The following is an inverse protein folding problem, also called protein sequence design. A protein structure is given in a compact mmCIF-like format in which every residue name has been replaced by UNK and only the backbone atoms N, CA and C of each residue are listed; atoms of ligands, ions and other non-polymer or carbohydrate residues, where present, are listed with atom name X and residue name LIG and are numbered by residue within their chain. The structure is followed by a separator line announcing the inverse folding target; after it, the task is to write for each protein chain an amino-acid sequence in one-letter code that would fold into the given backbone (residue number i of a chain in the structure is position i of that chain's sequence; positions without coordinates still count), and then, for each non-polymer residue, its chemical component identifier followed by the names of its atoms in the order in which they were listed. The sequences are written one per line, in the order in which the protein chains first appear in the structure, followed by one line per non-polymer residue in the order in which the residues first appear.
data_IF_771890055766
#
_entry.id   IF_771890055766
#
_cell.length_a   1.000
_cell.length_b   1.000
_cell.length_c   1.000
_cell.angle_alpha   90.00
_cell.angle_beta   90.00
_cell.angle_gamma   90.00
#
_symmetry.space_group_name_H-M   'P 1'
#
loop_
_entity.id
_entity.type
_entity.pdbx_description
1 polymer ?
#
# COMPACT_ATOMS: atom_id res chain seq x y z
N UNK A 1 23.56 8.20 6.77
CA UNK A 1 22.57 6.72 6.46
C UNK A 1 21.34 7.27 7.08
N UNK A 2 20.16 6.91 6.76
CA UNK A 2 19.37 6.99 7.64
C UNK A 2 18.92 6.25 8.30
N UNK A 3 19.33 5.91 9.63
CA UNK A 3 19.20 4.37 10.27
C UNK A 3 17.83 4.29 11.20
N UNK A 4 17.10 3.61 10.37
CA UNK A 4 16.13 3.83 11.00
C UNK A 4 16.07 1.77 12.52
N UNK A 5 15.77 2.38 13.54
CA UNK A 5 16.05 0.89 14.42
C UNK A 5 15.05 0.17 14.12
N UNK A 6 13.66 -0.05 13.60
CA UNK A 6 12.95 -1.17 13.06
C UNK A 6 13.50 -1.98 12.27
N UNK A 7 14.42 -2.01 11.44
CA UNK A 7 14.86 -2.67 10.00
C UNK A 7 16.22 -2.45 10.11
N UNK A 8 16.71 -3.20 10.81
CA UNK A 8 18.36 -3.64 10.39
C UNK A 8 19.00 -3.51 9.16
N UNK A 9 20.07 -2.95 8.30
CA UNK A 9 20.91 -3.26 7.37
C UNK A 9 21.50 -4.79 7.00
N UNK A 10 20.33 -5.18 6.35
CA UNK A 10 20.88 -7.00 5.55
C UNK A 10 21.28 -6.97 4.58
N UNK A 11 21.82 -7.80 3.92
CA UNK A 11 22.46 -7.88 2.28
C UNK A 11 21.22 -7.91 1.38
N UNK A 12 20.51 -9.04 1.94
CA UNK A 12 19.43 -9.85 1.13
C UNK A 12 17.92 -9.88 1.78
N UNK A 13 18.00 -9.13 3.25
CA UNK A 13 16.72 -9.31 3.86
C UNK A 13 16.31 -8.26 4.59
N UNK A 14 14.79 -7.33 4.41
CA UNK A 14 14.18 -6.78 5.33
C UNK A 14 13.47 -7.44 6.61
N UNK A 15 14.19 -7.14 8.02
CA UNK A 15 13.51 -7.96 9.29
C UNK A 15 13.27 -6.90 10.10
N UNK A 16 12.01 -6.89 10.74
CA UNK A 16 11.30 -6.47 11.76
C UNK A 16 12.00 -7.19 12.49
N UNK A 17 12.77 -6.38 13.87
CA UNK A 17 12.70 -6.82 15.15
C UNK A 17 12.20 -7.18 16.50
N UNK A 18 11.11 -6.38 16.11
CA UNK A 18 10.30 -5.48 16.92
C UNK A 18 8.47 -5.10 16.50
N UNK A 19 7.17 -5.79 16.66
CA UNK A 19 6.56 -4.87 16.26
C UNK A 19 5.87 -3.87 17.55
N UNK A 20 5.64 -2.70 16.44
CA UNK A 20 4.96 -1.29 16.61
C UNK A 20 4.00 -0.97 16.52
N UNK A 21 2.87 -1.15 16.87
CA UNK A 21 1.78 -1.06 16.28
C UNK A 21 0.88 0.20 15.62
N UNK A 22 1.83 1.25 16.18
CA UNK A 22 2.17 2.36 15.89
C UNK A 22 2.36 2.93 14.61
N UNK A 23 2.84 1.86 13.99
CA UNK A 23 4.40 1.72 12.80
C UNK A 23 2.94 0.47 11.65
N UNK A 24 2.29 0.15 11.50
CA UNK A 24 1.60 -1.27 10.79
C UNK A 24 1.38 -0.11 9.33
N UNK A 25 0.97 0.87 9.41
CA UNK A 25 0.76 1.32 7.71
C UNK A 25 1.83 1.08 7.07
N UNK A 26 3.29 1.72 7.87
CA UNK A 26 4.51 1.69 7.28
C UNK A 26 4.92 0.41 6.97
N UNK A 27 5.17 -0.37 7.76
CA UNK A 27 5.84 -2.23 8.21
C UNK A 27 4.75 -2.90 7.01
N UNK A 28 3.10 -2.96 6.99
CA UNK A 28 2.60 -3.40 5.66
C UNK A 28 2.97 -3.41 4.27
N UNK A 29 3.41 -1.74 4.28
CA UNK A 29 4.02 -1.51 3.04
C UNK A 29 5.08 -1.57 2.66
N UNK A 30 5.90 -1.89 3.61
CA UNK A 30 7.84 -2.10 3.11
C UNK A 30 7.67 -3.39 2.56
N UNK A 31 6.67 -4.77 3.67
CA UNK A 31 7.23 -5.32 3.43
C UNK A 31 5.73 -6.41 2.54
N UNK A 32 5.26 -5.73 1.75
CA UNK A 32 3.98 -6.43 0.70
C UNK A 32 4.89 -6.84 0.04
N UNK A 33 3.89 -8.10 -1.05
CA UNK A 33 4.57 -8.69 -1.58
C UNK A 33 3.41 -9.07 -3.48
N UNK A 34 4.08 -9.24 -4.15
CA UNK A 34 3.37 -9.17 -5.67
C UNK A 34 4.26 -9.77 -6.46
N UNK A 35 3.47 -10.63 -7.85
CA UNK A 35 3.77 -10.98 -8.70
C UNK A 35 3.44 -10.63 -10.12
N UNK A 36 3.18 -9.29 -10.41
CA UNK A 36 2.52 -8.36 -10.99
C UNK A 36 1.26 -8.62 -11.67
N UNK A 37 0.58 -9.49 -11.08
CA UNK A 37 -0.97 -9.78 -11.44
C UNK A 37 -1.87 -9.54 -9.89
N UNK A 38 -1.29 -9.93 -9.03
CA UNK A 38 -1.80 -9.53 -7.28
C UNK A 38 -0.27 -9.00 -7.14
N UNK A 39 -0.99 -8.33 -6.07
CA UNK A 39 -0.42 -7.46 -4.95
C UNK A 39 -0.99 -7.49 -3.55
N UNK A 40 -0.17 -7.98 -2.19
CA UNK A 40 -1.21 -7.53 -1.23
C UNK A 40 -0.11 -6.82 -0.14
N UNK A 41 -0.48 -6.14 0.64
CA UNK A 41 -0.11 -5.44 1.59
C UNK A 41 0.54 -6.28 3.02
N UNK A 42 1.38 -6.40 3.41
CA UNK A 42 1.76 -7.17 4.57
C UNK A 42 0.91 -7.03 6.03
N UNK A 43 -0.29 -6.93 5.59
CA UNK A 43 -1.17 -7.20 7.07
C UNK A 43 -1.26 -8.63 7.51
N UNK A 44 -1.34 -8.42 8.93
CA UNK A 44 -1.59 -8.96 9.96
C UNK A 44 -2.87 -10.32 9.77
N UNK A 45 -2.50 -11.79 9.33
CA UNK A 45 -3.62 -13.03 9.14
C UNK A 45 -4.69 -12.60 10.12
N UNK A 46 -4.54 -12.63 11.25
CA UNK A 46 -5.16 -12.41 12.63
C UNK A 46 -6.39 -11.26 11.89
N UNK A 47 -6.14 -10.75 11.03
CA UNK A 47 -6.94 -9.54 10.33
C UNK A 47 -7.34 -8.03 11.43
N UNK A 48 -6.90 -7.82 12.51
CA UNK A 48 -6.83 -6.92 13.00
C UNK A 48 -5.72 -7.24 14.21
N UNK A 49 -4.80 -6.08 14.55
CA UNK A 49 -4.90 -5.00 13.98
C UNK A 49 -4.22 -4.80 12.37
N UNK A 50 -4.66 -3.08 11.78
CA UNK A 50 -4.08 -2.92 10.74
C UNK A 50 -3.82 -1.72 10.45
N UNK A 51 -2.89 -0.78 9.69
CA UNK A 51 -3.11 0.34 9.43
C UNK A 51 -3.51 0.52 7.89
N UNK A 52 -3.62 0.12 7.45
CA UNK A 52 -4.14 -0.42 5.95
C UNK A 52 -4.67 -1.27 5.22
N UNK A 53 -5.72 -1.88 5.24
CA UNK A 53 -5.43 -3.72 4.45
C UNK A 53 -5.80 -3.10 2.95
N UNK A 54 -5.31 -3.87 2.47
CA UNK A 54 -5.10 -3.79 0.68
C UNK A 54 -4.70 -5.38 -0.03
N UNK A 55 -5.33 -6.09 -0.62
CA UNK A 55 -5.36 -6.73 -1.86
C UNK A 55 -5.83 -6.11 -2.96
N UNK A 56 -4.51 -6.19 -3.92
CA UNK A 56 -5.20 -5.45 -5.40
C UNK A 56 -5.02 -6.52 -6.30
N UNK A 57 -5.62 -6.49 -7.87
CA UNK A 57 -6.16 -7.28 -8.76
C UNK A 57 -5.23 -6.39 -9.67
N UNK A 58 -4.08 -7.21 -10.59
CA UNK A 58 -4.12 -6.00 -11.52
C UNK A 58 -4.96 -6.20 -13.08
N UNK A 59 -5.49 -4.57 -13.43
CA UNK A 59 -6.39 -4.64 -13.71
C UNK A 59 -7.89 -4.55 -13.82
N UNK A 60 -8.27 -4.70 -12.14
CA UNK A 60 -9.48 -4.61 -11.58
C UNK A 60 -9.31 -3.38 -10.73
N UNK A 61 -10.34 -2.32 -11.14
CA UNK A 61 -10.64 -1.14 -10.81
C UNK A 61 -12.58 -0.95 -11.07
N UNK A 62 -12.66 -0.02 -10.23
CA UNK A 62 -14.09 0.58 -10.43
C UNK A 62 -14.26 2.30 -10.84
N UNK A 63 -14.78 2.40 -11.84
CA UNK A 63 -14.97 3.75 -12.53
C UNK A 63 -15.47 4.19 -12.00
N UNK A 64 -15.61 5.73 -11.70
CA UNK A 64 -16.03 6.48 -10.95
C UNK A 64 -16.60 8.26 -11.55
N UNK A 65 -17.67 8.92 -11.93
CA UNK A 65 -17.78 10.29 -12.13
C UNK A 65 -16.47 10.77 -11.39
N UNK A 66 -15.96 12.05 -12.14
CA UNK A 66 -15.30 12.74 -11.47
C UNK A 66 -15.39 13.77 -11.87
N UNK A 67 -16.46 14.67 -10.56
CA UNK A 67 -16.87 16.44 -10.81
C UNK A 67 -15.66 17.69 -10.97
N UNK A 68 -15.77 17.92 -11.78
CA UNK A 68 -14.96 19.52 -12.11
C UNK A 68 -15.39 20.28 -11.19
N UNK A 69 -14.28 20.76 -10.90
CA UNK A 69 -14.93 22.41 -9.75
C UNK A 69 -15.24 23.44 -11.22
N UNK A 70 -14.57 23.25 -12.01
CA UNK A 70 -14.47 24.42 -13.43
C UNK A 70 -14.48 23.24 -14.53
N UNK A 71 -15.20 23.29 -16.02
CA UNK A 71 -15.17 22.85 -16.97
C UNK A 71 -14.51 23.45 -17.77
N UNK A 72 -12.98 23.02 -18.35
CA UNK A 72 -12.19 22.58 -19.25
C UNK A 72 -11.44 21.69 -20.69
N UNK A 73 -11.88 22.32 -21.62
CA UNK A 73 -11.77 21.25 -22.74
C UNK A 73 -10.48 20.01 -22.16
N UNK A 74 -10.74 18.84 -22.76
CA UNK A 74 -9.86 17.71 -22.55
C UNK A 74 -9.80 17.32 -20.55
N UNK A 75 -9.94 17.84 -20.24
CA UNK A 75 -10.30 17.56 -18.29
C UNK A 75 -10.83 16.36 -18.45
N UNK A 76 -10.76 14.54 -17.67
CA UNK A 76 -11.41 13.58 -17.78
C UNK A 76 -12.90 13.84 -16.93
N UNK A 77 -13.61 12.81 -17.62
CA UNK A 77 -15.22 12.53 -16.68
C UNK A 77 -15.23 11.77 -15.46
N UNK A 78 -14.41 10.72 -15.77
CA UNK A 78 -13.68 9.39 -14.80
C UNK A 78 -12.90 8.99 -14.13
N UNK A 79 -12.68 8.92 -12.82
CA UNK A 79 -11.43 8.47 -12.12
C UNK A 79 -11.73 7.05 -11.95
N UNK A 80 -10.68 6.33 -12.13
CA UNK A 80 -10.40 4.93 -11.78
C UNK A 80 -9.61 4.42 -10.72
N UNK A 81 -10.27 3.87 -9.58
CA UNK A 81 -9.42 3.21 -8.70
C UNK A 81 -9.47 1.70 -8.62
#
# INVERSE_FOLDING_TARGET
MIDHPAFPVEPWAVRENSLDLERLAQTESVFALANGHIGLRANLDEGEPYGLPGTYLGGFYEVRPLPQAELAYGNPEDSQT
#
